data_IF_890280000315
#
_entry.id   IF_890280000315
#
_cell.length_a   1.000
_cell.length_b   1.000
_cell.length_c   1.000
_cell.angle_alpha   90.00
_cell.angle_beta   90.00
_cell.angle_gamma   90.00
#
_symmetry.space_group_name_H-M   'P 1'
#
loop_
_entity.id
_entity.type
_entity.pdbx_description
1 polymer ?
#
# COMPACT_ATOMS: atom_id res chain seq x y z
N UNK A 1 -8.55 25.88 -54.00
CA UNK A 1 -9.69 26.41 -53.82
C UNK A 1 -9.64 26.37 -52.12
N UNK A 2 -9.50 28.09 -51.52
CA UNK A 2 -10.13 28.21 -50.31
C UNK A 2 -9.63 27.30 -48.83
N UNK A 3 -8.44 28.05 -48.66
CA UNK A 3 -8.15 28.02 -46.76
C UNK A 3 -9.46 29.21 -46.35
N UNK A 4 -10.43 28.09 -46.12
CA UNK A 4 -10.86 28.79 -45.08
C UNK A 4 -10.47 29.03 -43.55
N UNK A 5 -9.65 29.89 -43.30
CA UNK A 5 -9.43 30.53 -42.36
C UNK A 5 -10.56 30.50 -41.08
N UNK A 6 -10.49 30.05 -40.02
CA UNK A 6 -10.57 30.28 -38.50
C UNK A 6 -9.44 29.88 -37.53
N UNK A 7 -9.58 31.11 -36.60
CA UNK A 7 -7.85 31.12 -35.93
C UNK A 7 -7.85 29.88 -34.88
N UNK A 8 -6.77 29.72 -34.71
CA UNK A 8 -6.05 28.74 -34.02
C UNK A 8 -6.88 29.19 -32.51
N UNK A 9 -7.70 28.12 -32.10
CA UNK A 9 -7.80 27.83 -30.65
C UNK A 9 -7.62 26.76 -30.46
N UNK A 10 -7.42 26.22 -28.86
CA UNK A 10 -7.08 24.88 -28.44
C UNK A 10 -7.80 23.64 -29.14
N UNK A 11 -9.53 23.69 -29.48
CA UNK A 11 -10.47 23.11 -30.25
C UNK A 11 -10.42 22.59 -31.59
N UNK A 12 -9.20 21.76 -31.92
CA UNK A 12 -9.20 21.50 -33.34
C UNK A 12 -9.47 19.72 -33.58
N UNK A 13 -10.95 19.65 -33.94
CA UNK A 13 -11.53 18.34 -34.13
C UNK A 13 -11.11 17.62 -35.30
N UNK A 14 -10.50 16.36 -35.85
CA UNK A 14 -10.64 16.36 -37.22
C UNK A 14 -11.57 15.88 -37.23
N UNK A 15 -12.28 16.19 -39.10
CA UNK A 15 -13.28 15.60 -39.47
C UNK A 15 -13.39 14.28 -39.73
N UNK A 16 -14.34 13.53 -39.94
CA UNK A 16 -14.31 11.47 -39.94
C UNK A 16 -13.78 11.75 -40.81
N UNK A 17 -12.91 10.51 -41.08
CA UNK A 17 -12.33 10.08 -42.34
C UNK A 17 -10.91 10.54 -42.63
N UNK A 18 -10.17 11.18 -42.20
CA UNK A 18 -8.94 11.70 -41.86
C UNK A 18 -7.92 10.90 -41.23
N UNK A 19 -7.14 10.09 -41.65
CA UNK A 19 -6.38 8.98 -41.26
C UNK A 19 -5.00 9.38 -40.64
N UNK A 20 -4.76 10.51 -40.21
CA UNK A 20 -3.64 11.13 -39.08
C UNK A 20 -3.74 10.90 -37.49
N UNK A 21 -3.08 10.12 -37.27
CA UNK A 21 -2.86 9.99 -36.02
C UNK A 21 -3.25 10.99 -34.50
N UNK A 22 -4.40 10.81 -34.27
CA UNK A 22 -4.80 12.03 -33.33
C UNK A 22 -3.73 11.98 -31.97
N UNK A 23 -4.09 13.17 -31.89
CA UNK A 23 -3.48 13.93 -29.92
C UNK A 23 -4.02 13.46 -29.48
N UNK A 24 -3.79 12.94 -28.39
CA UNK A 24 -4.66 12.80 -26.87
C UNK A 24 -5.42 14.01 -26.60
N UNK A 25 -5.57 15.02 -26.97
CA UNK A 25 -6.46 16.35 -26.30
C UNK A 25 -7.05 15.95 -27.25
N UNK A 26 -6.96 16.14 -29.22
CA UNK A 26 -8.28 15.48 -29.83
C UNK A 26 -8.88 14.33 -29.74
N UNK A 27 -8.21 13.61 -29.07
CA UNK A 27 -9.32 12.17 -28.70
C UNK A 27 -9.97 12.17 -27.89
N UNK A 28 -9.51 12.87 -27.26
CA UNK A 28 -10.38 13.50 -25.59
C UNK A 28 -11.84 14.12 -26.40
N UNK A 29 -11.31 15.58 -27.15
CA UNK A 29 -12.63 16.25 -27.23
C UNK A 29 -13.74 15.61 -28.93
N UNK A 30 -13.06 14.45 -29.23
CA UNK A 30 -13.77 13.57 -29.55
C UNK A 30 -14.66 12.98 -28.95
N UNK A 31 -14.09 12.08 -28.28
CA UNK A 31 -14.87 11.22 -27.36
C UNK A 31 -15.81 11.99 -26.43
N UNK A 32 -15.55 13.26 -25.79
CA UNK A 32 -16.53 14.17 -25.29
C UNK A 32 -17.90 14.18 -26.24
N UNK A 33 -17.47 14.44 -27.47
CA UNK A 33 -18.83 15.14 -28.44
C UNK A 33 -19.94 13.76 -28.88
N UNK A 34 -18.67 12.33 -28.97
CA UNK A 34 -19.19 10.87 -29.15
C UNK A 34 -20.12 10.57 -27.99
N UNK A 35 -19.48 11.29 -26.77
CA UNK A 35 -20.34 10.48 -26.01
C UNK A 35 -21.74 11.69 -25.40
N UNK A 36 -21.55 12.61 -25.81
CA UNK A 36 -22.57 13.30 -25.63
C UNK A 36 -23.86 13.68 -27.02
N UNK A 37 -23.11 13.41 -28.18
CA UNK A 37 -24.04 12.81 -28.86
C UNK A 37 -24.78 11.07 -28.90
N UNK A 38 -24.17 9.90 -28.25
CA UNK A 38 -24.51 8.89 -28.08
C UNK A 38 -25.74 9.12 -26.82
N UNK A 39 -25.23 10.27 -25.55
CA UNK A 39 -26.45 10.48 -24.63
C UNK A 39 -27.60 11.21 -25.77
N UNK A 40 -27.48 12.44 -26.62
CA UNK A 40 -28.71 12.59 -26.93
C UNK A 40 -29.81 11.35 -28.01
N UNK A 41 -28.58 10.99 -28.90
CA UNK A 41 -29.65 9.79 -29.29
C UNK A 41 -30.15 8.55 -28.17
N UNK A 42 -29.29 7.97 -27.06
CA UNK A 42 -30.54 7.58 -26.18
C UNK A 42 -31.47 8.07 -25.72
N UNK A 43 -31.60 9.44 -25.60
CA UNK A 43 -32.79 10.11 -24.96
C UNK A 43 -33.80 10.42 -26.19
N UNK A 44 -33.34 10.25 -27.28
CA UNK A 44 -34.16 10.90 -28.39
C UNK A 44 -34.69 9.26 -28.48
N UNK A 45 -33.87 7.88 -28.48
CA UNK A 45 -34.67 6.75 -28.65
C UNK A 45 -35.50 6.51 -27.32
N UNK A 46 -35.31 6.64 -26.02
CA UNK A 46 -36.06 6.95 -24.96
C UNK A 46 -37.42 7.31 -25.31
N UNK A 47 -37.61 8.62 -26.02
CA UNK A 47 -38.40 9.78 -26.21
C UNK A 47 -39.50 8.74 -26.91
N UNK A 48 -38.83 8.01 -28.43
CA UNK A 48 -39.53 7.35 -28.95
C UNK A 48 -39.88 5.77 -28.75
N UNK A 49 -39.84 5.65 -27.75
CA UNK A 49 -39.82 3.76 -27.17
C UNK A 49 -40.55 4.04 -26.59
N UNK A 50 -41.28 5.54 -25.34
CA UNK A 50 -42.35 5.74 -24.41
C UNK A 50 -43.34 5.73 -25.40
N UNK A 51 -43.43 6.10 -26.26
CA UNK A 51 -44.61 5.91 -27.80
C UNK A 51 -44.52 4.47 -28.23
N UNK A 52 -43.92 3.40 -27.81
CA UNK A 52 -43.70 1.92 -28.17
C UNK A 52 -43.43 1.03 -27.15
N UNK A 53 -44.28 0.77 -26.72
CA UNK A 53 -44.18 0.08 -25.33
C UNK A 53 -44.16 -1.82 -25.87
N UNK A 54 -43.32 -2.07 -26.31
CA UNK A 54 -42.74 -3.45 -26.84
C UNK A 54 -40.95 -2.91 -26.94
N UNK A 55 -40.24 -3.41 -25.62
CA UNK A 55 -39.29 -4.83 -26.50
C UNK A 55 -38.24 -4.02 -25.02
N UNK A 56 -38.54 -5.83 -23.76
CA UNK A 56 -37.60 -5.82 -22.76
C UNK A 56 -36.24 -5.94 -23.51
N UNK A 57 -34.91 -6.17 -23.12
CA UNK A 57 -34.05 -6.36 -22.42
C UNK A 57 -33.28 -5.20 -21.93
N UNK A 58 -33.07 -4.23 -22.42
CA UNK A 58 -32.44 -3.20 -21.75
C UNK A 58 -33.18 -1.70 -22.26
N UNK A 59 -33.44 -1.27 -21.55
CA UNK A 59 -33.82 -0.10 -21.04
C UNK A 59 -32.90 0.85 -21.25
N UNK A 60 -33.74 1.83 -22.60
CA UNK A 60 -32.56 2.75 -22.93
C UNK A 60 -32.19 4.06 -21.72
N UNK A 61 -33.06 3.93 -20.25
CA UNK A 61 -32.39 4.45 -19.16
C UNK A 61 -31.26 3.87 -18.30
N UNK A 62 -31.05 2.16 -18.87
CA UNK A 62 -30.30 2.06 -18.12
C UNK A 62 -28.93 2.04 -18.44
N UNK A 63 -28.94 2.23 -20.09
CA UNK A 63 -27.80 2.64 -20.79
C UNK A 63 -27.78 4.22 -20.84
N UNK A 64 -28.23 5.11 -20.87
CA UNK A 64 -28.36 6.55 -20.50
C UNK A 64 -27.56 6.74 -19.26
N UNK A 65 -28.15 6.00 -18.11
CA UNK A 65 -27.02 6.18 -17.18
C UNK A 65 -25.72 5.42 -17.01
N UNK A 66 -25.44 4.65 -17.39
CA UNK A 66 -24.49 3.81 -17.46
C UNK A 66 -23.65 4.97 -18.86
N UNK A 67 -23.73 5.85 -20.06
CA UNK A 67 -23.30 6.95 -20.75
C UNK A 67 -22.58 7.97 -20.05
N UNK A 68 -23.73 8.32 -19.11
CA UNK A 68 -23.80 9.77 -17.80
C UNK A 68 -22.65 9.24 -16.76
N UNK A 69 -22.77 7.94 -16.52
CA UNK A 69 -21.50 7.38 -15.75
C UNK A 69 -20.04 8.12 -16.16
N UNK A 70 -19.91 7.02 -17.54
CA UNK A 70 -18.65 7.00 -18.22
C UNK A 70 -18.50 8.65 -18.79
N UNK A 71 -19.10 9.30 -19.03
CA UNK A 71 -18.92 11.31 -19.15
C UNK A 71 -18.69 11.71 -17.62
N UNK A 72 -19.14 11.32 -16.62
CA UNK A 72 -18.32 11.79 -15.13
C UNK A 72 -16.98 10.96 -14.96
N UNK A 73 -16.74 9.82 -15.03
CA UNK A 73 -15.41 9.29 -15.40
C UNK A 73 -14.53 10.42 -16.40
N UNK A 74 -14.88 10.19 -17.13
CA UNK A 74 -14.21 10.60 -18.42
C UNK A 74 -13.86 11.92 -17.84
N UNK A 75 -14.58 12.78 -17.38
CA UNK A 75 -14.52 14.42 -16.77
C UNK A 75 -13.45 14.35 -15.70
N UNK A 76 -13.91 13.20 -14.58
CA UNK A 76 -12.93 13.27 -13.42
C UNK A 76 -11.28 13.02 -13.64
N UNK A 77 -11.15 12.25 -14.68
CA UNK A 77 -9.80 11.53 -14.70
C UNK A 77 -9.38 12.21 -15.83
N UNK A 78 -9.56 13.89 -16.33
CA UNK A 78 -9.23 14.43 -16.71
C UNK A 78 -8.95 16.03 -16.01
N UNK A 79 -10.06 15.51 -14.89
CA UNK A 79 -10.13 16.92 -14.02
C UNK A 79 -8.49 16.60 -12.74
N UNK A 80 -8.21 15.16 -12.97
CA UNK A 80 -7.13 15.10 -12.10
C UNK A 80 -6.24 14.80 -12.60
N UNK A 81 -6.30 14.92 -14.06
CA UNK A 81 -4.72 15.12 -15.06
C UNK A 81 -4.46 16.66 -15.11
N UNK A 82 -5.23 17.10 -14.88
CA UNK A 82 -5.17 18.97 -14.97
C UNK A 82 -4.80 19.46 -14.13
N UNK A 83 -5.44 18.84 -12.37
CA UNK A 83 -5.46 19.31 -11.53
C UNK A 83 -3.84 19.17 -10.72
N UNK A 84 -3.43 17.86 -10.97
CA UNK A 84 -2.33 17.28 -10.42
C UNK A 84 -2.48 16.10 -9.92
N UNK A 85 -2.37 15.45 -9.46
CA UNK A 85 -2.55 13.78 -8.34
C UNK A 85 -2.53 14.37 -6.82
N UNK A 86 -2.05 15.43 -6.58
CA UNK A 86 -1.87 16.19 -5.12
C UNK A 86 -3.08 17.14 -4.80
N UNK A 87 -3.76 17.79 -5.83
CA UNK A 87 -4.86 18.39 -5.68
C UNK A 87 -6.24 17.97 -5.05
N UNK A 88 -6.39 17.80 -3.51
CA UNK A 88 -7.10 17.41 -2.77
C UNK A 88 -8.17 18.63 -3.11
N UNK A 89 -9.56 18.61 -3.76
CA UNK A 89 -10.31 19.52 -4.56
C UNK A 89 -11.49 19.15 -2.84
N UNK A 90 -11.69 19.42 -2.17
CA UNK A 90 -12.68 19.47 -1.00
C UNK A 90 -13.72 20.49 -1.37
N UNK A 91 -15.31 19.48 -1.88
CA UNK A 91 -15.87 19.74 -2.41
C UNK A 91 -16.59 20.72 -0.84
N UNK A 92 -16.51 20.25 0.28
CA UNK A 92 -17.33 20.86 1.07
C UNK A 92 -16.49 22.36 2.10
N UNK A 93 -15.44 22.13 1.42
CA UNK A 93 -14.59 23.69 1.95
C UNK A 93 -13.85 24.06 0.89
N UNK A 94 -14.63 24.58 -0.33
CA UNK A 94 -13.78 25.32 -1.05
C UNK A 94 -12.76 26.25 -1.26
N UNK A 95 -13.06 26.72 -0.02
CA UNK A 95 -12.17 28.29 0.81
C UNK A 95 -11.08 27.92 1.96
N UNK A 96 -11.40 26.65 2.54
CA UNK A 96 -10.64 26.47 3.20
C UNK A 96 -11.33 27.12 5.02
N UNK A 97 -12.42 27.99 4.70
CA UNK A 97 -13.07 28.48 5.46
C UNK A 97 -13.54 27.97 6.79
N UNK A 98 -14.18 26.33 6.65
CA UNK A 98 -14.40 25.96 8.16
C UNK A 98 -13.42 25.85 8.42
N UNK A 99 -11.61 25.27 8.39
CA UNK A 99 -10.56 24.71 8.90
C UNK A 99 -10.33 25.93 9.07
N UNK A 100 -10.31 27.11 8.78
CA UNK A 100 -9.83 28.33 9.67
C UNK A 100 -10.81 28.89 10.54
N UNK A 101 -12.40 29.00 10.35
CA UNK A 101 -13.35 28.78 11.57
C UNK A 101 -13.21 27.64 12.78
N UNK A 102 -12.93 26.12 12.78
CA UNK A 102 -12.60 25.73 13.59
C UNK A 102 -11.25 26.32 14.21
N UNK A 103 -10.18 26.19 13.52
CA UNK A 103 -8.73 26.83 14.20
C UNK A 103 -8.98 27.79 15.22
N UNK A 104 -9.76 28.55 14.73
CA UNK A 104 -9.84 30.03 15.96
C UNK A 104 -11.28 29.71 16.66
N UNK A 105 -11.97 28.77 16.49
CA UNK A 105 -12.56 28.05 17.85
C UNK A 105 -11.82 27.39 18.61
N UNK A 106 -11.29 26.58 17.76
CA UNK A 106 -10.12 26.26 19.34
C UNK A 106 -8.90 26.88 19.60
N UNK A 107 -8.45 27.59 19.16
CA UNK A 107 -7.47 29.06 19.81
C UNK A 107 -8.10 29.56 20.94
N UNK A 108 -9.20 29.98 20.58
CA UNK A 108 -10.84 30.40 21.88
C UNK A 108 -10.67 29.52 22.76
N UNK A 109 -10.68 28.64 22.56
CA UNK A 109 -11.07 27.08 23.45
C UNK A 109 -9.61 27.38 24.62
N UNK A 110 -8.88 27.34 23.74
CA UNK A 110 -7.21 26.80 24.49
C UNK A 110 -6.92 28.29 25.44
N UNK A 111 -7.33 29.37 24.81
CA UNK A 111 -7.17 31.32 25.77
C UNK A 111 -8.25 30.71 26.58
N UNK A 112 -9.56 29.93 26.79
CA UNK A 112 -10.47 30.43 27.58
C UNK A 112 -10.35 29.69 28.90
N UNK A 113 -9.50 28.39 28.48
CA UNK A 113 -8.92 27.45 29.60
C UNK A 113 -7.43 28.20 30.11
N UNK A 114 -6.66 29.16 29.41
CA UNK A 114 -5.23 29.21 30.27
C UNK A 114 -6.24 30.55 31.26
N UNK A 115 -6.92 31.26 31.50
CA UNK A 115 -7.89 32.13 31.94
C UNK A 115 -8.16 31.82 33.32
N UNK A 116 -8.19 30.37 33.85
CA UNK A 116 -9.48 29.57 34.37
C UNK A 116 -8.10 28.96 36.04
N UNK A 117 -6.99 29.75 35.69
CA UNK A 117 -5.62 29.13 36.57
C UNK A 117 -5.61 29.81 37.76
N UNK A 118 -6.88 29.39 38.96
CA UNK A 118 -6.41 29.93 40.56
C UNK A 118 -7.86 29.92 41.16
N UNK A 119 -8.10 28.65 41.80
CA UNK A 119 -8.53 28.44 42.68
C UNK A 119 -9.20 26.43 42.92
N UNK A 120 -9.32 26.29 43.94
CA UNK A 120 -10.03 24.71 44.07
C UNK A 120 -11.48 24.55 44.44
N UNK A 121 -11.94 23.59 43.95
CA UNK A 121 -13.24 22.94 44.49
C UNK A 121 -14.57 23.15 44.32
N UNK A 122 -15.31 22.76 43.22
CA UNK A 122 -16.94 22.15 43.56
C UNK A 122 -17.39 21.65 42.72
N UNK A 123 -17.59 20.69 42.34
CA UNK A 123 -19.08 19.74 41.36
C UNK A 123 -19.27 20.08 39.93
N UNK A 124 -19.94 18.90 39.61
CA UNK A 124 -19.86 19.14 37.83
C UNK A 124 -21.00 20.06 37.51
N UNK A 125 -21.32 20.86 37.31
CA UNK A 125 -22.23 21.32 36.63
C UNK A 125 -22.37 21.75 34.98
N UNK A 126 -24.11 22.03 34.22
CA UNK A 126 -24.05 21.06 32.78
C UNK A 126 -23.37 22.07 31.85
N UNK A 127 -23.05 20.76 31.07
CA UNK A 127 -22.33 20.52 29.39
C UNK A 127 -22.51 21.93 28.61
N UNK A 128 -22.31 23.29 28.84
CA UNK A 128 -21.90 24.15 28.18
C UNK A 128 -20.59 25.02 27.22
N UNK A 129 -20.25 23.93 27.28
CA UNK A 129 -18.84 23.94 26.69
C UNK A 129 -17.68 22.78 26.13
N UNK A 130 -18.26 21.72 26.35
CA UNK A 130 -17.35 20.33 26.34
C UNK A 130 -16.92 20.47 24.95
N UNK A 131 -15.99 20.80 24.41
CA UNK A 131 -15.27 20.37 22.96
C UNK A 131 -15.33 18.82 23.46
N UNK A 132 -16.32 17.44 23.07
CA UNK A 132 -15.71 16.52 22.04
C UNK A 132 -15.11 16.41 20.95
N UNK A 133 -13.76 16.34 20.82
CA UNK A 133 -13.10 15.22 19.55
C UNK A 133 -13.43 14.06 20.02
N UNK A 134 -14.21 13.45 18.84
CA UNK A 134 -14.16 12.00 18.60
C UNK A 134 -13.30 11.71 17.16
N UNK A 135 -12.29 11.20 17.84
CA UNK A 135 -11.22 10.83 16.59
C UNK A 135 -11.71 9.18 16.50
N UNK A 136 -12.02 8.80 15.32
CA UNK A 136 -12.42 7.48 14.68
C UNK A 136 -11.56 7.14 13.37
N UNK A 137 -9.57 7.11 14.16
CA UNK A 137 -9.01 7.01 13.53
C UNK A 137 -7.98 5.84 13.98
N UNK A 138 -7.24 4.83 13.34
CA UNK A 138 -6.56 4.11 13.54
C UNK A 138 -5.21 4.30 12.71
N UNK A 139 -4.01 5.20 13.49
CA UNK A 139 -3.01 5.69 12.40
C UNK A 139 -2.29 4.98 12.45
N UNK A 140 -1.95 3.94 13.70
CA UNK A 140 -1.39 2.92 13.82
C UNK A 140 -1.18 1.51 12.66
N UNK A 141 -2.60 1.62 12.35
CA UNK A 141 -2.96 0.33 11.54
C UNK A 141 -2.32 0.67 9.72
N UNK A 142 -2.69 2.29 9.82
CA UNK A 142 -2.26 2.44 8.23
C UNK A 142 -0.95 2.58 7.90
N UNK A 143 -0.10 2.86 9.38
CA UNK A 143 1.37 3.01 9.15
C UNK A 143 2.06 2.06 8.90
N UNK A 144 1.44 0.80 9.68
CA UNK A 144 1.61 -0.44 9.50
C UNK A 144 1.49 -1.00 8.23
N UNK A 145 0.46 -0.57 7.66
CA UNK A 145 0.62 -1.25 6.30
C UNK A 145 1.01 -0.77 5.22
N UNK A 146 1.59 0.57 5.51
CA UNK A 146 2.31 1.28 4.23
C UNK A 146 3.63 0.83 4.50
N UNK A 147 4.54 0.59 5.75
CA UNK A 147 5.54 0.41 6.35
C UNK A 147 5.54 -1.14 6.00
N UNK A 148 4.72 -1.72 5.73
CA UNK A 148 5.09 -3.55 5.52
C UNK A 148 4.99 -2.88 3.76
N UNK A 149 4.20 -2.14 3.17
CA UNK A 149 4.45 -2.19 1.88
C UNK A 149 5.57 -2.11 1.43
N UNK A 150 6.61 -0.77 1.94
CA UNK A 150 8.03 -0.23 1.86
C UNK A 150 8.68 -1.78 2.26
N UNK A 151 8.98 -2.37 3.67
CA UNK A 151 9.76 -3.38 3.63
C UNK A 151 9.39 -4.75 2.49
N UNK A 152 8.20 -4.74 2.03
CA UNK A 152 8.38 -5.79 0.80
C UNK A 152 9.19 -4.77 -0.30
N UNK A 153 8.65 -4.16 -0.77
CA UNK A 153 9.70 -3.16 -2.10
C UNK A 153 11.20 -3.38 -1.51
N UNK A 154 11.91 -3.07 -0.02
CA UNK A 154 13.04 -2.78 -0.26
C UNK A 154 13.72 -4.23 0.13
N UNK A 155 13.20 -5.42 0.06
CA UNK A 155 13.17 -6.70 -0.07
C UNK A 155 13.62 -7.15 -1.46
N UNK A 156 12.54 -6.85 -1.81
CA UNK A 156 12.77 -7.11 -3.78
C UNK A 156 13.93 -6.49 -4.00
N UNK A 157 13.94 -4.60 -3.71
CA UNK A 157 14.98 -4.22 -4.36
C UNK A 157 16.42 -4.89 -3.88
N UNK A 158 16.62 -4.85 -2.98
CA UNK A 158 17.31 -5.88 -2.15
C UNK A 158 18.28 -6.95 -2.74
N UNK A 159 17.18 -7.82 -3.05
CA UNK A 159 17.14 -8.88 -4.07
C UNK A 159 18.06 -8.95 -5.93
N UNK A 160 16.90 -7.59 -6.24
CA UNK A 160 17.83 -6.98 -7.15
C UNK A 160 18.79 -6.93 -7.29
N UNK A 161 19.05 -5.96 -5.95
CA UNK A 161 20.99 -5.30 -6.27
C UNK A 161 21.24 -6.47 -5.90
N UNK A 162 21.28 -7.73 -5.16
CA UNK A 162 22.55 -8.92 -5.19
C UNK A 162 22.34 -9.05 -6.37
N UNK A 163 21.39 -9.12 -7.30
CA UNK A 163 21.97 -10.01 -8.42
C UNK A 163 22.33 -9.11 -9.48
N UNK A 164 21.94 -8.12 -9.71
CA UNK A 164 22.83 -6.94 -10.72
C UNK A 164 23.79 -6.15 -10.21
N UNK A 165 24.10 -6.25 -8.19
CA UNK A 165 25.25 -5.45 -8.05
C UNK A 165 26.56 -6.08 -8.81
N UNK A 166 27.33 -5.53 -9.95
CA UNK A 166 29.12 -5.24 -10.16
C UNK A 166 29.25 -4.59 -9.06
N UNK A 167 30.62 -5.43 -8.40
CA UNK A 167 31.45 -5.32 -7.85
C UNK A 167 32.42 -4.57 -8.51
N UNK A 168 32.93 -3.65 -8.93
CA UNK A 168 34.33 -3.31 -9.91
C UNK A 168 35.38 -3.82 -9.62
N UNK A 169 35.65 -5.67 -9.93
CA UNK A 169 36.84 -6.03 -9.83
C UNK A 169 37.68 -5.59 -10.81
N UNK A 170 38.40 -4.26 -10.25
CA UNK A 170 39.32 -3.55 -10.47
C UNK A 170 40.41 -4.22 -11.21
N UNK A 171 40.37 -5.29 -10.83
CA UNK A 171 42.00 -5.59 -10.85
C UNK A 171 42.39 -6.28 -12.39
N UNK A 172 40.85 -6.57 -13.20
CA UNK A 172 41.11 -7.69 -14.39
C UNK A 172 41.08 -6.63 -15.50
N UNK A 173 42.00 -6.29 -16.04
CA UNK A 173 42.47 -4.99 -17.46
C UNK A 173 42.35 -6.09 -18.59
N UNK A 174 41.96 -7.34 -18.36
CA UNK A 174 41.56 -7.79 -19.60
C UNK A 174 39.97 -7.83 -20.01
N UNK A 175 39.17 -6.94 -18.84
CA UNK A 175 37.74 -7.06 -19.05
C UNK A 175 37.34 -5.42 -19.53
N UNK A 176 38.40 -4.65 -19.25
CA UNK A 176 38.59 -3.07 -19.54
C UNK A 176 37.22 -2.69 -21.25
N UNK A 177 37.55 -3.27 -22.16
CA UNK A 177 37.22 -3.53 -23.77
C UNK A 177 35.36 -4.40 -23.25
N UNK A 178 34.98 -4.88 -22.25
CA UNK A 178 33.28 -5.53 -22.38
C UNK A 178 32.63 -4.36 -21.45
N UNK A 179 33.25 -3.47 -20.51
CA UNK A 179 32.26 -2.63 -19.63
C UNK A 179 32.19 -1.30 -20.42
N UNK A 180 30.75 -1.79 -20.54
CA UNK A 180 29.58 -0.86 -20.82
C UNK A 180 29.18 0.44 -19.85
N UNK A 181 29.02 1.72 -20.40
CA UNK A 181 28.09 2.10 -19.34
C UNK A 181 27.01 2.08 -18.35
N UNK A 182 26.41 0.54 -19.35
CA UNK A 182 25.16 0.07 -18.87
C UNK A 182 25.42 -1.38 -18.92
N UNK A 183 24.83 -2.22 -17.67
CA UNK A 183 24.56 -3.75 -17.85
C UNK A 183 24.29 -4.32 -19.47
N UNK A 184 23.34 -3.78 -19.97
CA UNK A 184 22.90 -3.62 -21.43
C UNK A 184 23.63 -3.39 -21.99
N UNK A 185 24.53 -2.38 -22.13
CA UNK A 185 25.73 -2.12 -23.03
C UNK A 185 26.89 -3.21 -23.08
N UNK A 186 27.30 -3.78 -21.80
CA UNK A 186 27.99 -4.73 -21.89
C UNK A 186 27.41 -5.96 -22.51
N UNK A 187 26.28 -6.35 -22.16
CA UNK A 187 26.16 -7.70 -23.35
C UNK A 187 25.22 -7.67 -24.29
N UNK A 188 25.24 -6.18 -24.99
CA UNK A 188 25.48 -5.98 -26.22
C UNK A 188 26.70 -5.83 -27.06
N UNK A 189 27.85 -5.51 -26.33
CA UNK A 189 29.14 -5.73 -26.77
C UNK A 189 29.69 -6.77 -26.82
N UNK A 190 29.17 -7.74 -25.67
CA UNK A 190 29.59 -9.79 -25.59
C UNK A 190 28.79 -10.15 -26.91
N UNK A 191 27.55 -9.99 -27.46
CA UNK A 191 26.61 -9.94 -28.29
C UNK A 191 27.12 -10.00 -29.51
N UNK A 192 28.04 -8.81 -29.71
CA UNK A 192 28.54 -8.41 -30.94
C UNK A 192 29.84 -9.13 -31.13
N UNK A 193 30.65 -9.19 -29.97
CA UNK A 193 31.70 -10.30 -29.89
C UNK A 193 31.77 -11.58 -30.17
N UNK A 194 30.20 -12.44 -29.77
CA UNK A 194 29.71 -13.64 -30.38
C UNK A 194 29.47 -13.76 -31.48
N UNK A 195 28.87 -12.65 -31.82
CA UNK A 195 28.52 -12.91 -33.57
C UNK A 195 29.75 -12.86 -34.37
N UNK A 196 30.69 -12.42 -34.26
CA UNK A 196 31.96 -12.01 -34.75
C UNK A 196 32.88 -13.24 -35.00
N UNK A 197 32.83 -14.40 -34.15
CA UNK A 197 33.36 -15.31 -33.39
C UNK A 197 33.05 -16.59 -34.47
N UNK A 198 33.90 -16.67 -35.53
CA UNK A 198 34.06 -17.77 -36.81
C UNK A 198 35.07 -18.80 -36.21
N UNK A 199 34.53 -20.21 -36.10
CA UNK A 199 34.91 -21.54 -35.68
C UNK A 199 36.32 -21.68 -36.32
N UNK A 200 36.89 -21.37 -37.84
CA UNK A 200 37.77 -21.44 -38.40
C UNK A 200 39.50 -20.65 -37.96
N UNK A 201 38.90 -19.16 -37.47
CA UNK A 201 39.39 -18.25 -36.90
C UNK A 201 39.97 -18.47 -35.15
N UNK A 202 38.68 -19.19 -34.76
CA UNK A 202 39.00 -19.56 -33.35
C UNK A 202 40.05 -20.76 -33.34
N UNK A 203 40.32 -21.43 -34.00
CA UNK A 203 40.96 -22.23 -33.61
C UNK A 203 42.75 -21.96 -34.03
N UNK A 204 42.63 -20.89 -35.10
CA UNK A 204 43.81 -20.27 -34.88
C UNK A 204 44.34 -19.52 -33.87
N UNK A 205 43.24 -18.96 -33.27
CA UNK A 205 43.52 -17.76 -31.44
C UNK A 205 43.65 -18.72 -30.97
N UNK A 206 43.30 -20.10 -31.29
CA UNK A 206 43.30 -20.95 -29.98
C UNK A 206 44.69 -21.66 -29.68
N UNK A 207 45.46 -22.31 -31.04
CA UNK A 207 47.00 -22.34 -31.13
C UNK A 207 47.84 -21.33 -30.53
N UNK A 208 47.51 -20.23 -30.98
CA UNK A 208 48.22 -18.90 -30.56
C UNK A 208 48.33 -18.91 -28.90
N UNK A 209 47.14 -18.62 -28.23
CA UNK A 209 46.42 -18.84 -26.64
C UNK A 209 47.42 -19.84 -26.23
N UNK A 210 47.52 -21.15 -26.75
CA UNK A 210 48.55 -22.46 -25.97
C UNK A 210 49.79 -22.03 -26.23
N UNK A 211 50.28 -21.49 -26.90
CA UNK A 211 51.56 -20.71 -27.00
C UNK A 211 52.31 -19.69 -26.13
N UNK A 212 51.23 -18.76 -25.85
CA UNK A 212 50.91 -17.86 -24.80
C UNK A 212 51.14 -18.40 -23.44
N UNK A 213 50.01 -19.03 -23.27
CA UNK A 213 50.10 -19.88 -21.53
C UNK A 213 51.47 -20.63 -22.00
N UNK A 214 52.01 -21.56 -23.04
CA UNK A 214 53.31 -22.41 -22.39
C UNK A 214 54.29 -21.23 -21.92
N UNK A 215 54.23 -20.20 -22.37
CA UNK A 215 55.21 -19.13 -22.48
C UNK A 215 55.00 -18.07 -20.30
N UNK A 216 53.56 -18.21 -20.30
CA UNK A 216 53.40 -17.64 -19.00
C UNK A 216 53.69 -18.81 -17.76
N UNK A 217 53.43 -20.11 -18.25
CA UNK A 217 54.24 -21.28 -17.31
C UNK A 217 55.56 -21.13 -16.94
N UNK A 218 55.94 -21.05 -18.37
CA UNK A 218 57.95 -20.81 -17.70
C UNK A 218 57.77 -19.50 -17.42
N UNK A 219 57.33 -18.80 -17.30
CA UNK A 219 57.23 -17.71 -16.55
C UNK A 219 56.93 -17.67 -14.78
N UNK A 220 55.89 -18.44 -14.59
CA UNK A 220 55.30 -19.47 -13.57
C UNK A 220 56.82 -20.25 -12.84
N UNK A 221 57.41 -20.51 -13.22
CA UNK A 221 58.59 -21.54 -12.85
C UNK A 221 59.58 -20.58 -12.36
N UNK A 222 59.86 -19.35 -12.68
CA UNK A 222 60.52 -18.53 -12.23
C UNK A 222 59.99 -17.70 -10.58
N UNK A 223 59.49 -18.82 -9.53
CA UNK A 223 58.97 -18.61 -8.71
C UNK A 223 59.27 -17.56 -7.68
N UNK A 224 60.38 -17.16 -7.83
CA UNK A 224 60.92 -16.50 -6.68
C UNK A 224 60.27 -14.88 -6.92
N UNK A 225 60.32 -14.81 -8.02
CA UNK A 225 59.78 -13.20 -8.09
C UNK A 225 58.24 -12.59 -8.38
N UNK A 226 57.60 -13.84 -8.56
CA UNK A 226 56.02 -14.19 -9.18
C UNK A 226 55.68 -14.31 -7.53
N UNK A 227 55.95 -15.18 -6.50
CA UNK A 227 55.64 -15.38 -4.96
C UNK A 227 55.67 -14.22 -4.40
N UNK A 228 56.99 -13.34 -4.78
CA UNK A 228 57.02 -12.23 -4.00
C UNK A 228 55.60 -10.99 -4.12
N UNK A 229 55.54 -10.71 -5.61
CA UNK A 229 54.73 -10.11 -6.41
C UNK A 229 53.39 -10.24 -5.96
N UNK A 230 52.89 -11.67 -6.01
CA UNK A 230 51.49 -12.48 -5.12
C UNK A 230 51.66 -12.19 -3.90
N UNK A 231 52.05 -11.95 -3.38
CA UNK A 231 52.11 -11.69 -1.92
C UNK A 231 51.70 -10.15 -1.65
N UNK A 232 52.94 -8.89 -2.42
CA UNK A 232 52.40 -7.77 -2.08
C UNK A 232 50.98 -7.89 -2.71
N UNK A 233 50.26 -8.14 -3.56
CA UNK A 233 49.30 -8.05 -3.82
C UNK A 233 48.44 -8.33 -3.21
N UNK A 234 48.39 -9.69 -2.45
CA UNK A 234 47.22 -9.93 -1.45
C UNK A 234 47.62 -8.85 0.05
N UNK A 235 48.78 -8.38 0.09
CA UNK A 235 48.90 -7.65 1.12
C UNK A 235 47.75 -6.06 0.91
N UNK A 236 48.47 -5.93 -0.05
CA UNK A 236 47.41 -4.72 -0.45
C UNK A 236 45.59 -4.87 -0.64
N UNK A 237 45.48 -5.88 -1.42
CA UNK A 237 44.03 -6.16 -0.98
C UNK A 237 42.78 -6.61 0.61
N UNK A 238 44.25 -6.85 1.12
CA UNK A 238 43.97 -6.80 2.80
C UNK A 238 44.00 -5.69 3.36
N UNK A 239 44.47 -4.80 2.65
CA UNK A 239 44.65 -3.42 3.75
C UNK A 239 43.39 -2.57 2.60
N UNK A 240 43.35 -2.79 1.39
CA UNK A 240 41.61 -2.07 0.80
C UNK A 240 40.91 -2.67 1.92
N UNK A 241 40.44 -3.51 1.78
CA UNK A 241 39.34 -4.24 2.72
C UNK A 241 39.53 -3.85 3.90
N UNK A 242 40.53 -3.51 5.08
CA UNK A 242 40.35 -2.91 5.77
C UNK A 242 40.42 -1.76 6.12
N UNK A 243 40.47 -1.29 5.17
CA UNK A 243 39.87 0.60 4.99
C UNK A 243 38.44 0.84 5.01
N UNK A 244 38.26 -0.44 4.05
CA UNK A 244 36.83 -0.18 3.31
C UNK A 244 35.85 -0.54 4.74
N UNK A 245 36.48 -1.49 5.61
CA UNK A 245 35.85 -2.01 7.16
C UNK A 245 35.59 -1.15 8.64
N UNK A 246 36.69 -0.04 8.39
CA UNK A 246 37.09 0.73 9.24
C UNK A 246 35.90 1.77 9.43
N UNK A 247 34.75 2.37 9.09
CA UNK A 247 33.70 3.13 9.41
C UNK A 247 32.77 2.02 9.86
N UNK A 248 32.36 0.97 9.44
CA UNK A 248 31.52 -0.15 9.73
C UNK A 248 32.04 -0.90 10.84
N UNK A 249 33.10 -0.67 11.37
CA UNK A 249 33.73 -1.00 12.46
C UNK A 249 33.27 -0.47 14.02
N UNK A 250 33.09 1.09 13.78
CA UNK A 250 32.88 2.10 14.70
C UNK A 250 31.53 1.63 14.98
N UNK A 251 30.41 1.06 13.78
CA UNK A 251 28.98 1.06 13.65
C UNK A 251 28.55 -0.49 14.25
N UNK A 252 29.27 -0.97 14.17
CA UNK A 252 28.78 -2.42 14.49
C UNK A 252 28.08 -2.90 15.95
N UNK A 253 29.28 -2.61 17.24
CA UNK A 253 28.53 -2.40 18.17
C UNK A 253 26.90 -1.79 18.88
N UNK A 254 26.72 -0.58 17.97
CA UNK A 254 25.22 0.13 17.89
C UNK A 254 24.62 -0.82 17.23
N UNK A 255 24.55 -1.41 15.91
CA UNK A 255 23.86 -2.57 15.31
C UNK A 255 23.68 -3.87 16.00
N UNK A 256 24.45 -4.35 16.39
CA UNK A 256 24.73 -5.70 17.94
C UNK A 256 23.43 -4.68 19.19
N UNK A 257 23.93 -4.04 19.65
CA UNK A 257 22.75 -3.45 20.85
C UNK A 257 21.66 -3.15 20.00
N UNK A 258 21.00 -2.75 19.02
CA UNK A 258 19.52 -2.57 18.14
C UNK A 258 19.35 -3.89 18.16
N UNK A 259 19.75 -5.21 17.69
CA UNK A 259 19.34 -6.35 17.60
C UNK A 259 19.20 -6.96 19.12
N UNK A 260 20.00 -6.56 20.11
CA UNK A 260 19.71 -6.83 21.39
C UNK A 260 18.15 -6.18 21.59
N UNK A 261 18.23 -5.07 21.85
CA UNK A 261 17.12 -4.89 21.98
C UNK A 261 15.94 -5.17 21.21
N UNK A 262 15.82 -5.55 20.35
CA UNK A 262 14.66 -6.43 19.12
C UNK A 262 14.75 -7.63 19.81
N UNK A 263 15.40 -8.27 20.31
CA UNK A 263 15.20 -9.68 20.45
C UNK A 263 14.64 -9.68 22.04
N UNK A 264 14.88 -8.87 22.53
CA UNK A 264 13.56 -8.56 23.80
C UNK A 264 11.97 -8.25 23.74
N UNK A 265 12.06 -7.32 22.45
CA UNK A 265 10.55 -7.25 21.67
C UNK A 265 9.91 -8.51 21.29
N UNK A 266 11.24 -9.03 20.70
CA UNK A 266 10.64 -10.86 19.41
C UNK A 266 9.96 -11.53 21.19
N UNK A 267 10.79 -11.72 21.52
CA UNK A 267 10.23 -12.39 22.88
C UNK A 267 9.39 -11.84 23.42
N UNK A 268 9.01 -11.16 23.75
CA UNK A 268 8.09 -10.02 24.42
C UNK A 268 6.28 -10.54 23.27
N UNK A 269 7.15 -10.61 22.08
CA UNK A 269 5.73 -10.63 21.08
C UNK A 269 5.20 -11.96 20.77
N UNK A 270 6.47 -13.46 21.08
CA UNK A 270 6.10 -14.82 21.41
C UNK A 270 5.83 -15.32 22.66
N UNK A 271 6.11 -14.56 23.62
CA UNK A 271 5.24 -14.66 25.08
C UNK A 271 3.24 -13.70 24.83
N UNK A 272 3.64 -12.92 23.77
CA UNK A 272 2.16 -12.34 24.03
C UNK A 272 1.23 -13.18 23.07
N UNK A 273 1.51 -13.75 22.00
CA UNK A 273 0.72 -15.06 21.28
C UNK A 273 -0.03 -16.40 22.26
N UNK A 274 0.97 -16.46 23.30
CA UNK A 274 0.90 -17.86 24.27
C UNK A 274 -0.32 -17.14 25.27
N UNK A 275 0.12 -15.79 25.36
CA UNK A 275 -0.90 -15.10 26.73
C UNK A 275 -2.87 -14.56 26.25
N UNK A 276 -2.38 -14.46 24.50
CA UNK A 276 -3.43 -14.56 23.59
C UNK A 276 -4.28 -15.56 23.61
N UNK A 277 -3.43 -16.68 23.87
CA UNK A 277 -4.43 -17.83 23.61
C UNK A 277 -4.79 -18.11 24.79
N UNK A 278 -3.93 -18.29 26.03
CA UNK A 278 -4.67 -18.28 27.17
C UNK A 278 -5.88 -17.66 27.42
N UNK A 279 -5.54 -16.16 26.97
CA UNK A 279 -6.67 -15.21 27.18
C UNK A 279 -8.10 -15.72 26.74
N UNK A 280 -7.91 -16.35 25.28
CA UNK A 280 -9.08 -17.06 24.37
C UNK A 280 -10.13 -18.32 25.73
N UNK A 281 -8.92 -18.77 25.94
CA UNK A 281 -9.01 -20.05 26.57
C UNK A 281 -10.17 -19.58 27.80
N UNK A 282 -9.68 -18.71 28.43
CA UNK A 282 -10.22 -18.65 30.03
C UNK A 282 -11.80 -17.30 29.22
N UNK A 283 -11.75 -16.53 28.13
CA UNK A 283 -12.74 -16.54 28.02
C UNK A 283 -13.90 -17.00 27.40
N UNK A 284 -13.55 -18.53 26.71
CA UNK A 284 -14.63 -19.69 26.50
C UNK A 284 -15.16 -19.86 27.45
N UNK A 285 -14.06 -20.44 28.56
CA UNK A 285 -14.39 -20.81 29.90
C UNK A 285 -15.79 -19.54 30.73
N UNK A 286 -14.87 -18.70 30.77
CA UNK A 286 -16.18 -17.64 31.23
C UNK A 286 -17.61 -17.76 30.92
N UNK A 287 -17.38 -17.73 29.13
CA UNK A 287 -18.83 -17.74 28.21
C UNK A 287 -19.35 -19.38 28.15
N UNK A 288 -19.09 -20.09 28.87
CA UNK A 288 -19.42 -21.57 29.77
C UNK A 288 -19.87 -21.51 30.50
N UNK A 289 -19.13 -20.74 31.68
CA UNK A 289 -19.95 -20.85 32.99
C UNK A 289 -21.20 -19.59 33.21
N UNK A 290 -21.41 -19.09 32.54
CA UNK A 290 -22.07 -17.95 31.70
C UNK A 290 -23.43 -18.66 31.21
N UNK A 291 -23.42 -19.18 30.31
CA UNK A 291 -24.60 -20.04 30.15
C UNK A 291 -25.17 -21.21 30.72
N UNK A 292 -24.17 -21.42 31.51
CA UNK A 292 -24.34 -22.91 32.43
C UNK A 292 -25.42 -21.73 33.60
N UNK A 293 -24.72 -20.46 34.38
CA UNK A 293 -25.12 -19.35 35.03
C UNK A 293 -26.57 -19.83 34.62
N UNK A 294 -26.99 -18.88 33.18
CA UNK A 294 -28.23 -19.20 32.56
C UNK A 294 -29.38 -20.03 32.65
N UNK A 295 -28.29 -20.88 32.51
CA UNK A 295 -29.66 -22.07 32.61
C UNK A 295 -30.11 -22.42 33.55
N UNK A 296 -28.79 -22.43 34.79
CA UNK A 296 -29.39 -22.55 36.40
C UNK A 296 -30.73 -21.40 37.00
N UNK A 297 -30.60 -20.51 36.30
CA UNK A 297 -31.39 -19.41 36.96
C UNK A 297 -33.04 -19.70 36.00
N UNK A 298 -32.63 -19.73 34.71
CA UNK A 298 -33.98 -20.53 34.18
C UNK A 298 -34.66 -21.81 34.72
N UNK A 299 -33.86 -22.94 35.49
CA UNK A 299 -34.45 -23.66 36.11
C UNK A 299 -35.24 -22.81 37.79
N UNK A 300 -34.37 -22.41 37.58
CA UNK A 300 -34.88 -21.50 39.78
C UNK A 300 -35.60 -20.66 39.13
N UNK A 301 -36.28 -20.34 38.03
CA UNK A 301 -37.57 -19.29 37.63
C UNK A 301 -38.77 -20.48 37.66
N UNK A 302 -38.42 -21.58 36.88
CA UNK A 302 -39.34 -22.53 36.38
C UNK A 302 -39.69 -23.31 38.02
N UNK A 303 -38.84 -23.55 38.84
CA UNK A 303 -39.11 -24.13 40.60
C UNK A 303 -40.27 -23.23 41.25
N UNK A 304 -39.40 -21.78 40.91
CA UNK A 304 -40.43 -20.50 41.70
C UNK A 304 -41.80 -20.75 41.26
N UNK A 305 -42.31 -21.10 40.04
CA UNK A 305 -43.44 -20.84 39.43
C UNK A 305 -44.32 -22.03 39.59
N UNK A 306 -43.81 -23.17 40.07
CA UNK A 306 -43.79 -24.31 40.49
C UNK A 306 -44.64 -24.17 41.81
N UNK A 307 -43.71 -23.66 42.63
CA UNK A 307 -43.31 -23.46 43.73
C UNK A 307 -44.95 -22.61 44.36
N UNK A 308 -45.09 -21.80 43.43
CA UNK A 308 -46.19 -20.48 43.58
C UNK A 308 -47.11 -21.20 43.33
N UNK A 309 -47.37 -21.84 42.31
CA UNK A 309 -48.52 -22.72 41.73
C UNK A 309 -49.07 -23.60 43.03
N UNK A 310 -48.16 -24.06 43.31
CA UNK A 310 -48.68 -25.14 44.40
C UNK A 310 -48.57 -24.56 45.80
N UNK A 311 -48.22 -23.29 46.21
CA UNK A 311 -48.64 -22.76 47.01
C UNK A 311 -50.33 -22.03 46.92
N UNK A 312 -50.29 -21.34 45.94
CA UNK A 312 -51.55 -21.23 45.26
C UNK A 312 -53.28 -22.09 45.76
N UNK A 313 -52.48 -23.28 45.22
CA UNK A 313 -53.33 -24.45 45.12
C UNK A 313 -53.93 -24.87 46.78
N UNK A 314 -52.64 -24.99 47.19
CA UNK A 314 -52.85 -24.98 48.92
C UNK A 314 -53.71 -23.90 49.28
N UNK A 315 -53.27 -22.79 49.10
CA UNK A 315 -54.62 -21.83 49.78
C UNK A 315 -56.14 -21.59 49.36
N UNK A 316 -56.10 -22.38 48.26
CA UNK A 316 -57.14 -22.37 47.10
C UNK A 316 -58.13 -23.40 48.56
N UNK A 317 -57.42 -24.73 49.00
CA UNK A 317 -57.70 -25.70 49.29
C UNK A 317 -57.85 -25.05 50.98
N UNK A 318 -57.44 -24.80 51.68
CA UNK A 318 -57.80 -23.95 52.90
C UNK A 318 -58.56 -23.04 52.91
N UNK A 319 -58.51 -22.69 51.67
CA UNK A 319 -60.10 -22.04 51.72
C UNK A 319 -61.41 -22.37 51.57
N UNK A 320 -61.53 -23.05 50.58
CA UNK A 320 -62.46 -24.05 50.41
C UNK A 320 -63.00 -24.97 51.90
N UNK A 321 -61.33 -25.62 52.22
CA UNK A 321 -61.81 -26.06 53.98
C UNK A 321 -62.54 -24.67 54.56
N UNK A 322 -62.08 -23.57 54.99
CA UNK A 322 -62.91 -22.48 55.88
C UNK A 322 -64.00 -22.58 55.34
N UNK A 323 -64.45 -22.56 53.89
CA UNK A 323 -66.14 -22.16 53.56
C UNK A 323 -67.19 -23.49 54.19
N UNK A 324 -66.79 -24.35 54.28
CA UNK A 324 -67.25 -25.98 54.70
C UNK A 324 -67.47 -25.80 56.02
N UNK A 325 -66.24 -24.96 56.75
CA UNK A 325 -66.64 -24.94 58.89
C UNK A 325 -67.60 -23.77 58.96
N UNK A 326 -67.95 -22.97 57.95
CA UNK A 326 -69.06 -21.79 58.40
C UNK A 326 -70.19 -22.23 57.34
#
# INVERSE_FOLDING_TARGET
>A
MRTTGYEAGEYEMLGEGVGAKETPQQRYQRLQHEVQELVREVEQIQSAVKDSAAEEELTPMALARQVEGLKQQLVSSHLEKLLGPAAAIDFADPEGALAKRLLQQLEVAKCKKAAAGKSPAKAPAPAGDMLTFELYWRPEQDQFSQAAKIAELEKRLAQLEAMVRYEPDSQNPLLVGLKGTSLVETVQILQAKVNILDVAVLDQVEARLQSVLAKVNEIAKHKAVVQDADTQSKIHQVYEMMQRWDPVASSLPDVVQRLLTLRELHEQATQFGQVLVHLDTTQQEIAGALKDNTVLLAEVQKTMKENLAIVEDNFADIEARIKRLQ
#
